data_IF_229642981355
#
_entry.id   IF_229642981355
#
_cell.length_a   1.000
_cell.length_b   1.000
_cell.length_c   1.000
_cell.angle_alpha   90.00
_cell.angle_beta   90.00
_cell.angle_gamma   90.00
#
_symmetry.space_group_name_H-M   'P 1'
#
loop_
_entity.id
_entity.type
_entity.pdbx_description
1 polymer ?
#
# COMPACT_ATOMS: atom_id res chain seq x y z
N UNK A 1 17.68 5.77 -13.87
CA UNK A 1 16.70 6.06 -12.90
C UNK A 1 14.96 5.83 -12.89
N UNK A 2 15.11 4.75 -11.95
CA UNK A 2 13.17 4.53 -12.13
C UNK A 2 12.67 5.55 -11.25
N UNK A 3 11.57 5.42 -11.74
CA UNK A 3 10.04 6.58 -10.41
C UNK A 3 9.58 5.19 -9.56
N UNK A 4 9.32 5.72 -8.99
CA UNK A 4 8.91 4.64 -7.77
C UNK A 4 7.70 5.32 -6.61
N UNK A 5 6.71 5.31 -6.65
CA UNK A 5 5.80 5.46 -5.56
C UNK A 5 5.81 4.53 -4.58
N UNK A 6 5.52 5.53 -3.18
CA UNK A 6 5.46 4.32 -1.68
C UNK A 6 4.26 4.45 -1.23
N UNK A 7 2.89 4.22 -1.17
CA UNK A 7 1.87 4.47 -1.17
C UNK A 7 1.44 3.95 0.53
N UNK A 8 1.08 5.19 1.42
CA UNK A 8 1.65 4.44 2.87
C UNK A 8 2.49 4.32 3.21
N UNK A 9 3.49 5.58 2.62
CA UNK A 9 4.65 5.32 3.38
C UNK A 9 5.58 5.22 4.86
N UNK A 10 4.46 5.93 5.77
CA UNK A 10 4.75 5.76 6.91
C UNK A 10 5.91 6.68 7.60
N UNK A 11 7.17 6.49 8.23
CA UNK A 11 8.21 7.48 8.34
C UNK A 11 9.14 7.12 7.22
N UNK A 12 8.75 6.06 6.17
CA UNK A 12 9.91 6.19 4.95
C UNK A 12 10.79 4.55 5.43
N UNK A 13 10.78 3.91 6.13
CA UNK A 13 11.34 2.66 6.26
C UNK A 13 11.49 1.86 5.06
N UNK A 14 10.25 1.67 4.27
CA UNK A 14 10.38 0.81 3.27
C UNK A 14 11.59 1.54 1.98
N UNK A 15 10.91 3.23 2.02
CA UNK A 15 12.11 4.23 1.32
C UNK A 15 13.65 3.50 1.31
N UNK A 16 13.90 3.80 2.92
CA UNK A 16 15.24 3.82 3.66
C UNK A 16 16.22 2.64 3.09
N UNK A 17 14.79 1.62 3.09
CA UNK A 17 15.71 0.26 2.89
C UNK A 17 15.71 -0.05 1.08
N UNK A 18 15.04 0.64 0.37
CA UNK A 18 15.47 0.51 -0.97
C UNK A 18 16.05 1.75 -1.26
N UNK A 19 16.43 2.98 -0.90
CA UNK A 19 17.08 3.93 -1.23
C UNK A 19 18.36 3.86 -1.90
N UNK A 20 18.25 4.61 -3.32
CA UNK A 20 20.00 4.85 -3.98
C UNK A 20 19.32 6.33 -4.77
N UNK A 21 20.28 6.89 -4.99
CA UNK A 21 20.81 7.75 -5.66
C UNK A 21 20.33 8.39 -6.71
N UNK A 22 20.20 6.97 -7.65
CA UNK A 22 19.54 6.81 -9.22
C UNK A 22 18.34 6.97 -9.11
N UNK A 23 17.73 6.55 -8.06
CA UNK A 23 16.47 6.52 -8.56
C UNK A 23 15.41 7.61 -7.71
N UNK A 24 14.17 8.33 -8.20
CA UNK A 24 13.05 8.92 -7.73
C UNK A 24 12.16 8.27 -6.87
N UNK A 25 11.93 8.63 -5.65
CA UNK A 25 10.96 8.50 -5.09
C UNK A 25 10.01 9.19 -4.59
N UNK A 26 8.44 8.93 -4.80
CA UNK A 26 7.35 9.54 -4.41
C UNK A 26 6.71 8.72 -2.87
N UNK A 27 6.72 9.13 -1.98
CA UNK A 27 6.01 8.74 -0.94
C UNK A 27 4.87 9.58 -0.38
N UNK A 28 3.88 9.02 -0.29
CA UNK A 28 2.60 9.47 -0.09
C UNK A 28 1.54 8.91 1.41
N UNK A 29 1.72 9.55 2.42
CA UNK A 29 1.13 9.37 3.92
C UNK A 29 0.19 10.09 4.43
N UNK A 30 -1.02 9.51 4.66
CA UNK A 30 -2.24 10.37 5.08
C UNK A 30 -1.89 11.25 6.79
N UNK A 31 -1.82 10.66 7.37
CA UNK A 31 -1.18 11.19 8.90
C UNK A 31 0.05 12.28 8.67
N UNK A 32 -0.46 14.06 9.30
CA UNK A 32 0.06 14.67 9.00
C UNK A 32 1.63 14.56 10.17
N UNK A 33 1.36 14.03 11.07
CA UNK A 33 2.61 14.36 11.72
C UNK A 33 3.49 12.80 11.63
N UNK A 34 3.13 11.93 11.37
CA UNK A 34 3.79 11.22 10.64
C UNK A 34 4.43 11.42 8.57
N UNK A 35 3.58 12.06 7.68
CA UNK A 35 4.26 12.38 6.67
C UNK A 35 5.31 13.49 7.15
N UNK A 36 5.09 14.36 8.43
CA UNK A 36 6.17 15.36 8.48
C UNK A 36 7.54 14.85 9.21
N UNK A 37 7.54 13.49 9.97
CA UNK A 37 8.58 13.12 10.24
C UNK A 37 8.82 12.30 9.23
N UNK A 38 8.68 11.52 8.30
CA UNK A 38 8.92 11.06 7.06
C UNK A 38 9.66 12.34 6.05
N UNK A 39 9.37 13.44 5.81
CA UNK A 39 9.79 14.15 5.38
C UNK A 39 11.42 14.85 5.74
N UNK A 40 11.18 14.63 7.14
CA UNK A 40 12.42 15.28 7.87
C UNK A 40 13.56 14.21 7.97
N UNK A 41 13.33 12.77 7.91
CA UNK A 41 14.18 12.08 7.80
C UNK A 41 14.86 12.06 6.07
N UNK A 42 14.63 12.75 5.41
CA UNK A 42 14.77 12.89 3.68
C UNK A 42 15.13 14.25 3.63
N UNK A 43 14.86 15.11 4.34
CA UNK A 43 15.36 16.68 4.17
C UNK A 43 16.30 16.53 3.18
N UNK A 44 17.45 16.23 3.18
CA UNK A 44 18.68 16.20 2.55
C UNK A 44 19.10 15.06 1.61
N UNK A 45 17.56 14.61 0.73
CA UNK A 45 17.94 13.62 -0.36
C UNK A 45 16.49 14.07 -1.41
N UNK A 46 17.44 15.25 -2.49
CA UNK A 46 16.96 15.53 -2.93
C UNK A 46 15.73 14.91 -4.34
N UNK A 47 15.75 13.49 -4.18
CA UNK A 47 15.11 12.76 -4.80
C UNK A 47 14.13 11.63 -4.14
N UNK A 48 14.10 12.51 -2.83
CA UNK A 48 12.74 11.83 -2.37
C UNK A 48 11.94 12.71 -2.23
N UNK A 49 10.43 12.90 -2.47
CA UNK A 49 9.29 13.46 -2.30
C UNK A 49 8.35 13.02 -1.15
N UNK A 50 7.92 13.35 -0.17
CA UNK A 50 6.70 13.43 0.61
C UNK A 50 5.66 14.13 0.57
N UNK A 51 4.34 13.77 0.36
CA UNK A 51 3.02 14.02 -0.21
C UNK A 51 2.21 14.13 1.01
N UNK A 52 1.45 14.90 1.58
CA UNK A 52 0.75 14.36 2.79
C UNK A 52 -1.08 14.63 1.94
N UNK A 53 -1.04 13.18 1.57
CA UNK A 53 -2.55 12.81 1.31
C UNK A 53 -3.01 11.10 1.53
N UNK A 54 -4.34 11.31 2.06
CA UNK A 54 -5.01 9.79 1.88
C UNK A 54 -5.11 9.26 0.04
N UNK A 55 -3.99 8.03 -0.05
CA UNK A 55 -4.45 7.71 -1.31
C UNK A 55 -6.17 6.84 -1.65
N UNK A 56 -6.78 7.53 -2.50
CA UNK A 56 -7.86 6.55 -2.83
C UNK A 56 -8.08 6.45 -4.47
N UNK A 57 -9.55 6.10 -4.73
CA UNK A 57 -9.96 5.74 -6.37
C UNK A 57 -9.86 7.42 -6.94
N UNK A 58 -10.18 8.51 -6.50
CA UNK A 58 -10.36 10.47 -6.79
C UNK A 58 -9.53 10.74 -6.15
N UNK A 59 -9.33 11.77 -7.07
CA UNK A 59 -8.33 13.32 -5.93
C UNK A 59 -9.41 14.05 -5.82
N UNK A 60 -8.98 15.30 -5.30
CA UNK A 60 -9.56 16.34 -4.82
C UNK A 60 -10.80 16.71 -3.99
N UNK A 61 -11.19 15.25 -3.24
CA UNK A 61 -12.13 15.27 -2.26
C UNK A 61 -11.38 15.45 -0.87
N UNK A 62 -12.08 14.94 -0.10
CA UNK A 62 -11.84 14.22 1.70
C UNK A 62 -12.43 13.08 1.92
N UNK A 63 -11.64 12.46 3.05
CA UNK A 63 -12.10 11.21 3.49
C UNK A 63 -12.02 11.07 4.99
N UNK A 64 -12.59 10.44 6.16
CA UNK A 64 -12.25 10.26 7.03
C UNK A 64 -11.01 9.30 7.27
N UNK A 65 -10.01 9.09 8.18
CA UNK A 65 -8.59 8.92 8.54
C UNK A 65 -8.71 8.66 9.88
N UNK A 66 -8.21 7.47 10.59
CA UNK A 66 -8.59 7.11 12.27
C UNK A 66 -7.03 7.00 12.16
N UNK A 67 -6.44 8.01 13.12
CA UNK A 67 -4.87 8.03 13.48
C UNK A 67 -5.02 6.77 14.63
N UNK A 68 -3.83 6.17 14.58
CA UNK A 68 -3.36 5.19 15.70
C UNK A 68 -2.51 5.49 16.32
N UNK A 69 -2.14 5.38 17.51
CA UNK A 69 -0.35 6.26 18.06
C UNK A 69 0.17 4.67 17.96
N UNK A 70 -0.27 3.42 17.90
CA UNK A 70 0.62 2.12 17.76
C UNK A 70 1.61 2.44 16.78
N UNK A 71 2.95 2.36 17.39
CA UNK A 71 4.47 2.28 16.46
C UNK A 71 4.47 3.23 15.45
N UNK A 72 4.64 4.56 15.45
CA UNK A 72 4.53 5.68 14.86
C UNK A 72 2.95 5.55 13.98
N UNK A 73 2.15 4.86 14.15
CA UNK A 73 0.89 5.25 13.30
C UNK A 73 0.71 4.05 12.24
N UNK A 74 1.36 3.08 12.16
CA UNK A 74 1.45 1.61 11.25
C UNK A 74 0.19 1.29 11.37
N UNK A 75 -0.87 1.48 11.82
CA UNK A 75 -2.67 1.09 12.12
C UNK A 75 -3.22 1.75 11.58
N UNK A 76 -2.63 2.61 11.43
CA UNK A 76 -3.40 4.00 11.06
C UNK A 76 -4.15 3.87 9.33
N UNK A 77 -5.48 3.93 9.27
CA UNK A 77 -5.92 3.53 8.16
C UNK A 77 -7.41 4.54 7.90
N UNK A 78 -7.53 4.22 6.65
CA UNK A 78 -8.92 5.30 5.66
C UNK A 78 -9.98 3.63 5.73
N UNK A 79 -9.66 2.55 6.05
CA UNK A 79 -10.86 1.30 6.39
C UNK A 79 -11.20 1.01 8.16
N UNK A 80 -12.63 1.43 8.01
CA UNK A 80 -13.37 1.18 8.91
C UNK A 80 -13.59 -0.61 9.61
N UNK A 81 -13.67 -1.39 8.26
CA UNK A 81 -13.50 -2.59 8.55
C UNK A 81 -12.23 -3.07 9.09
N UNK A 82 -11.11 -2.56 8.70
CA UNK A 82 -9.82 -2.46 9.45
C UNK A 82 -9.58 -2.47 10.57
N UNK A 83 -10.25 -1.02 11.10
CA UNK A 83 -10.47 -0.42 12.96
C UNK A 83 -11.38 -1.31 13.52
N UNK A 84 -12.54 -1.46 12.88
CA UNK A 84 -13.41 -2.30 13.72
C UNK A 84 -13.80 -3.85 13.85
N UNK A 85 -13.50 -4.65 13.03
CA UNK A 85 -13.49 -5.82 12.64
C UNK A 85 -11.97 -6.74 12.83
N UNK A 86 -10.92 -6.09 12.28
CA UNK A 86 -9.62 -6.90 12.28
C UNK A 86 -9.18 -7.60 13.51
N UNK A 87 -7.98 -7.83 13.11
CA UNK A 87 -7.20 -8.29 14.30
C UNK A 87 -6.83 -6.75 15.13
N UNK A 88 -6.41 -5.37 14.85
CA UNK A 88 -6.06 -4.68 15.36
C UNK A 88 -7.33 -3.95 16.24
N UNK A 89 -8.89 -4.09 15.54
CA UNK A 89 -9.85 -3.25 16.37
C UNK A 89 -10.11 -3.12 18.04
N UNK A 90 -8.97 -3.78 18.93
CA UNK A 90 -9.00 -3.35 19.98
C UNK A 90 -7.62 -2.18 20.41
N UNK A 91 -7.48 -2.12 19.46
CA UNK A 91 -6.34 -0.73 19.17
C UNK A 91 -7.26 0.50 19.22
N UNK A 92 -6.54 1.67 19.76
CA UNK A 92 -6.73 2.98 20.25
C UNK A 92 -6.65 3.73 18.76
N UNK A 93 -8.31 3.91 18.10
CA UNK A 93 -7.70 4.96 17.29
C UNK A 93 -8.69 6.07 18.32
N UNK A 94 -7.96 7.46 16.94
CA UNK A 94 -8.37 8.74 17.45
C UNK A 94 -9.82 9.07 16.49
N UNK A 95 -10.20 9.96 17.21
CA UNK A 95 -11.42 10.79 16.61
C UNK A 95 -10.98 11.08 14.89
N UNK A 96 -11.53 10.61 14.11
CA UNK A 96 -11.61 11.04 12.53
C UNK A 96 -11.16 12.20 11.94
N UNK A 97 -10.13 12.00 11.37
CA UNK A 97 -10.05 13.51 10.58
C UNK A 97 -10.37 13.45 9.02
N UNK A 98 -10.46 14.67 8.72
CA UNK A 98 -10.55 14.74 7.14
C UNK A 98 -9.62 15.05 6.74
N UNK A 99 -9.07 14.07 5.44
CA UNK A 99 -7.47 14.19 4.75
C UNK A 99 -7.96 14.18 3.21
N UNK A 100 -7.31 15.38 2.65
CA UNK A 100 -7.82 15.22 1.36
C UNK A 100 -7.09 13.92 0.54
N UNK A 101 -7.59 13.67 -0.60
CA UNK A 101 -7.70 12.46 -1.16
C UNK A 101 -6.90 12.90 -2.64
N UNK A 102 -5.83 11.66 -3.29
CA UNK A 102 -5.02 11.70 -4.24
C UNK A 102 -5.27 10.30 -5.16
N UNK A 103 -5.65 10.27 -6.00
CA UNK A 103 -5.49 8.73 -6.97
C UNK A 103 -4.42 8.75 -7.74
N UNK A 104 -3.41 7.61 -7.70
CA UNK A 104 -2.19 7.13 -8.52
C UNK A 104 -1.92 7.83 -9.67
N UNK A 105 -3.22 7.17 -10.48
CA UNK A 105 -3.38 8.57 -11.80
C UNK A 105 -3.15 9.64 -11.80
N UNK A 106 -3.80 10.67 -10.76
CA UNK A 106 -3.11 11.74 -10.43
C UNK A 106 -1.23 12.01 -9.99
N UNK A 107 -1.12 11.09 -8.90
CA UNK A 107 0.13 10.78 -9.22
C UNK A 107 1.24 10.75 -10.40
N UNK A 108 0.56 10.04 -11.32
CA UNK A 108 1.25 9.65 -12.56
C UNK A 108 0.86 11.10 -13.21
N UNK A 109 0.21 11.49 -13.70
CA UNK A 109 -0.34 12.95 -14.34
C UNK A 109 1.01 13.82 -13.57
N UNK A 110 1.07 13.76 -12.82
CA UNK A 110 2.22 14.77 -11.98
C UNK A 110 3.86 14.65 -11.96
N UNK A 111 3.81 13.29 -12.09
CA UNK A 111 5.37 13.27 -11.86
C UNK A 111 5.75 11.74 -12.87
N UNK A 112 5.12 11.65 -13.80
CA UNK A 112 5.03 10.63 -14.64
C UNK A 112 4.62 9.22 -14.38
N UNK A 113 5.03 8.01 -14.98
CA UNK A 113 4.58 6.46 -14.80
C UNK A 113 5.42 6.08 -14.22
N UNK A 114 5.34 5.28 -12.64
CA UNK A 114 6.06 4.37 -12.26
C UNK A 114 6.51 3.71 -12.92
N UNK A 115 7.89 2.72 -12.32
CA UNK A 115 8.53 1.78 -12.54
C UNK A 115 7.96 0.86 -12.31
N UNK A 116 7.59 1.00 -10.52
CA UNK A 116 7.48 0.54 -9.25
C UNK A 116 6.21 1.69 -8.25
N UNK A 117 5.37 0.47 -8.09
CA UNK A 117 4.47 1.01 -6.86
C UNK A 117 4.30 -0.07 -5.82
N UNK A 118 4.40 0.39 -4.60
CA UNK A 118 3.98 -0.15 -3.11
C UNK A 118 2.92 0.67 -2.50
N UNK A 119 2.22 -0.28 -1.97
CA UNK A 119 0.99 0.07 -1.58
C UNK A 119 0.68 -0.86 -0.25
N UNK A 120 0.76 -0.15 1.29
CA UNK A 120 0.45 -0.58 2.19
C UNK A 120 -0.20 0.40 3.36
N UNK A 121 -1.80 0.02 3.20
CA UNK A 121 -2.10 1.46 3.75
C UNK A 121 -3.58 0.96 4.72
N UNK A 122 -3.31 -0.30 5.18
CA UNK A 122 -3.96 -0.89 6.53
C UNK A 122 -5.52 -1.40 6.29
N UNK A 123 -5.41 -2.40 5.06
CA UNK A 123 -6.73 -2.67 4.49
C UNK A 123 -7.97 -1.57 3.59
N UNK A 124 -7.32 -0.75 3.32
CA UNK A 124 -7.67 0.44 2.20
C UNK A 124 -7.40 0.20 0.89
N UNK A 125 -6.85 -0.93 0.59
CA UNK A 125 -5.94 -1.18 -0.89
C UNK A 125 -6.54 -1.24 -2.27
N UNK A 126 -7.52 -2.05 -2.14
CA UNK A 126 -8.69 -2.17 -3.02
C UNK A 126 -9.13 -0.66 -3.33
N UNK A 127 -9.22 -0.02 -2.56
CA UNK A 127 -9.55 1.61 -3.14
C UNK A 127 -8.20 2.26 -3.17
N UNK A 128 -7.18 2.22 -2.92
CA UNK A 128 -6.19 2.92 -3.39
C UNK A 128 -5.87 2.28 -5.06
N UNK A 129 -6.09 1.15 -5.49
CA UNK A 129 -6.28 -0.07 -6.62
C UNK A 129 -6.99 0.86 -7.49
N UNK A 130 -8.31 1.00 -7.44
CA UNK A 130 -8.99 1.41 -8.05
C UNK A 130 -8.69 3.19 -8.65
N UNK A 131 -7.86 3.60 -8.01
CA UNK A 131 -7.19 4.75 -8.39
C UNK A 131 -5.99 4.77 -9.49
N UNK A 132 -5.77 3.89 -10.12
CA UNK A 132 -4.98 3.07 -11.16
C UNK A 132 -5.65 3.10 -11.87
N UNK A 133 -5.68 3.72 -13.66
CA UNK A 133 -6.32 2.85 -14.19
C UNK A 133 -5.74 2.34 -15.78
N UNK A 134 -3.88 2.64 -15.28
CA UNK A 134 -3.12 1.82 -16.63
C UNK A 134 -2.15 0.87 -16.07
N UNK A 135 -1.83 -0.19 -16.58
CA UNK A 135 -0.41 -1.29 -16.12
C UNK A 135 0.64 -0.25 -15.97
N UNK A 136 0.98 -0.36 -15.06
CA UNK A 136 2.44 -0.20 -14.55
C UNK A 136 3.59 -1.45 -14.39
N UNK A 137 4.65 -1.23 -14.25
CA UNK A 137 5.83 -2.58 -14.55
C UNK A 137 5.91 -3.32 -13.31
N UNK A 138 5.53 -2.85 -12.34
CA UNK A 138 5.59 -3.85 -11.18
C UNK A 138 4.53 -3.19 -9.93
N UNK A 139 3.50 -3.82 -9.23
CA UNK A 139 2.88 -2.78 -8.45
C UNK A 139 2.89 -4.25 -6.88
N UNK A 140 2.88 -3.94 -5.66
CA UNK A 140 3.05 -4.12 -4.73
C UNK A 140 1.90 -3.86 -4.11
N UNK A 141 1.24 -4.85 -3.47
CA UNK A 141 0.06 -4.49 -1.98
C UNK A 141 -0.22 -5.14 -1.19
N UNK A 142 -0.43 -4.87 0.19
CA UNK A 142 -0.82 -5.37 1.24
C UNK A 142 -1.69 -6.73 1.40
N UNK A 143 -1.76 -7.41 1.29
CA UNK A 143 -3.17 -8.05 2.28
C UNK A 143 -2.97 -9.03 3.64
N UNK A 144 -3.94 -9.42 4.09
CA UNK A 144 -4.10 -10.01 5.28
C UNK A 144 -5.39 -11.05 5.46
N UNK A 145 -5.45 -12.06 5.91
CA UNK A 145 -6.32 -13.09 6.19
C UNK A 145 -7.68 -12.62 6.37
N UNK A 146 -8.12 -11.92 7.26
CA UNK A 146 -9.22 -11.19 7.53
C UNK A 146 -10.07 -10.46 6.26
N UNK A 147 -9.11 -10.09 5.42
CA UNK A 147 -9.71 -9.05 4.67
C UNK A 147 -9.49 -9.66 3.05
N UNK A 148 -8.93 -10.75 3.05
CA UNK A 148 -8.66 -11.80 1.80
C UNK A 148 -9.54 -11.35 0.24
N UNK A 149 -10.74 -11.21 0.80
CA UNK A 149 -11.95 -11.16 -0.17
C UNK A 149 -11.35 -9.98 -1.16
N UNK A 150 -11.12 -8.80 -0.31
CA UNK A 150 -10.55 -7.40 -1.14
C UNK A 150 -9.04 -8.04 -1.51
N UNK A 151 -8.65 -8.77 -1.51
CA UNK A 151 -7.28 -9.24 -1.82
C UNK A 151 -7.47 -9.32 -3.47
N UNK A 152 -8.37 -10.44 -3.59
CA UNK A 152 -8.84 -11.71 -4.25
C UNK A 152 -9.61 -10.53 -5.38
N UNK A 153 -10.08 -9.19 -4.45
CA UNK A 153 -10.88 -8.45 -5.78
C UNK A 153 -9.84 -7.55 -6.41
N UNK A 154 -8.43 -6.81 -5.72
CA UNK A 154 -7.73 -6.54 -5.97
C UNK A 154 -6.60 -7.06 -6.44
N UNK A 155 -6.95 -8.58 -6.84
CA UNK A 155 -5.78 -9.52 -7.93
C UNK A 155 -6.90 -9.46 -9.16
N UNK A 156 -8.34 -9.14 -9.11
CA UNK A 156 -9.01 -9.57 -10.44
C UNK A 156 -9.08 -7.97 -11.04
N UNK A 157 -8.68 -7.06 -10.14
CA UNK A 157 -8.54 -5.73 -10.96
C UNK A 157 -7.25 -5.53 -11.35
N UNK A 158 -6.36 -5.86 -10.95
CA UNK A 158 -5.09 -5.86 -11.67
C UNK A 158 -5.40 -6.21 -13.16
N UNK A 159 -5.99 -7.90 -13.07
CA UNK A 159 -5.99 -8.43 -14.31
C UNK A 159 -7.06 -7.74 -15.28
N UNK A 160 -7.44 -6.90 -14.89
CA UNK A 160 -8.67 -6.32 -16.03
C UNK A 160 -7.62 -5.37 -16.59
N UNK A 161 -6.67 -4.73 -15.75
CA UNK A 161 -5.75 -3.77 -16.16
C UNK A 161 -4.39 -4.32 -17.10
N UNK A 162 -4.50 -5.14 -16.82
CA UNK A 162 -3.55 -6.31 -18.31
C UNK A 162 -2.36 -6.88 -17.00
N UNK A 163 -2.29 -6.81 -16.16
CA UNK A 163 -1.21 -7.81 -15.26
C UNK A 163 -1.57 -9.29 -15.46
N UNK A 164 -0.75 -9.91 -15.68
CA UNK A 164 -0.49 -11.37 -15.76
C UNK A 164 -0.18 -12.27 -15.08
N UNK A 165 1.13 -11.97 -14.26
CA UNK A 165 1.93 -12.61 -13.48
C UNK A 165 2.11 -11.82 -12.15
N UNK A 166 1.62 -12.64 -10.93
CA UNK A 166 1.74 -12.45 -9.55
C UNK A 166 2.41 -13.05 -8.61
N UNK A 167 2.43 -13.17 -7.50
CA UNK A 167 3.47 -13.53 -6.24
C UNK A 167 2.89 -12.93 -5.12
N UNK A 168 2.70 -14.13 -3.94
CA UNK A 168 1.94 -14.24 -2.84
C UNK A 168 3.05 -14.20 -1.91
N UNK A 169 3.72 -13.21 -1.28
CA UNK A 169 4.29 -12.92 -0.33
C UNK A 169 3.95 -13.33 1.02
N UNK A 170 4.15 -14.30 2.15
CA UNK A 170 4.01 -13.93 3.64
C UNK A 170 4.92 -12.79 4.06
N UNK A 171 5.13 -12.33 5.07
CA UNK A 171 5.25 -11.07 5.32
C UNK A 171 5.62 -9.94 4.49
N UNK A 172 6.30 -8.55 4.98
CA UNK A 172 6.87 -7.68 3.93
C UNK A 172 8.54 -7.44 4.78
N UNK A 173 9.20 -8.17 4.00
CA UNK A 173 10.64 -8.42 3.94
C UNK A 173 10.77 -7.13 3.03
N UNK A 174 11.01 -5.25 3.19
CA UNK A 174 11.11 -4.29 2.31
C UNK A 174 11.94 -4.69 1.15
N UNK A 175 13.41 -5.34 1.09
CA UNK A 175 14.26 -5.50 0.13
C UNK A 175 13.58 -7.01 -0.98
N UNK A 176 12.46 -7.58 -0.21
CA UNK A 176 11.99 -8.95 -1.34
C UNK A 176 11.84 -8.34 -2.95
N UNK A 177 12.18 -9.49 -3.65
CA UNK A 177 11.95 -9.36 -5.12
C UNK A 177 11.46 -10.63 -5.54
N UNK A 178 9.85 -10.57 -5.96
CA UNK A 178 10.24 -12.52 -6.65
C UNK A 178 11.13 -12.66 -7.92
N UNK A 179 11.30 -13.83 -7.51
CA UNK A 179 12.06 -14.68 -8.83
C UNK A 179 11.63 -15.58 -9.38
N UNK A 180 10.13 -16.02 -8.98
CA UNK A 180 9.12 -16.83 -9.64
C UNK A 180 7.97 -15.66 -9.49
N UNK A 181 7.05 -16.34 -10.63
CA UNK A 181 6.13 -15.96 -10.86
C UNK A 181 4.73 -17.17 -11.57
N UNK A 182 3.30 -16.43 -11.13
CA UNK A 182 2.46 -17.39 -10.96
C UNK A 182 1.47 -16.72 -11.68
N UNK A 183 0.28 -17.35 -12.56
CA UNK A 183 -1.31 -16.43 -12.95
C UNK A 183 -1.96 -16.29 -11.55
N UNK A 184 -2.81 -15.37 -11.78
CA UNK A 184 -3.81 -14.74 -10.53
C UNK A 184 -4.50 -16.20 -10.57
N UNK A 185 -5.26 -17.13 -10.75
CA UNK A 185 -5.84 -18.04 -10.28
C UNK A 185 -4.65 -19.12 -9.44
N UNK A 186 -3.85 -18.99 -9.99
CA UNK A 186 -2.64 -19.95 -8.67
C UNK A 186 -2.50 -19.18 -7.31
N UNK A 187 -1.68 -18.00 -7.61
CA UNK A 187 -1.81 -16.81 -6.52
C UNK A 187 -2.85 -17.03 -5.38
N UNK A 188 -4.67 -16.58 -5.95
CA UNK A 188 -5.86 -16.55 -5.43
C UNK A 188 -5.75 -18.37 -4.56
N UNK A 189 -5.36 -19.39 -5.38
CA UNK A 189 -5.55 -20.73 -4.50
C UNK A 189 -4.97 -20.45 -3.72
N UNK A 190 -3.42 -20.04 -3.48
CA UNK A 190 -2.27 -19.66 -2.19
C UNK A 190 -2.77 -18.80 -1.16
N UNK A 191 -3.64 -17.79 -1.79
CA UNK A 191 -4.10 -17.07 -0.38
C UNK A 191 -5.49 -17.84 0.16
N UNK A 192 -6.10 -18.03 -0.40
CA UNK A 192 -7.54 -19.84 -0.16
C UNK A 192 -7.28 -20.83 0.96
N UNK A 193 -5.86 -21.14 0.39
CA UNK A 193 -4.53 -21.75 1.56
C UNK A 193 -4.89 -21.73 3.07
N UNK A 194 -4.24 -19.86 3.07
CA UNK A 194 -4.08 -19.25 4.59
C UNK A 194 -5.66 -19.65 5.09
N UNK A 195 -7.04 -19.01 4.50
CA UNK A 195 -8.14 -19.37 5.13
C UNK A 195 -8.63 -20.53 5.85
N UNK A 196 -7.38 -21.53 5.85
CA UNK A 196 -8.20 -22.87 6.18
C UNK A 196 -6.85 -23.21 7.03
N UNK A 197 -5.97 -22.16 7.75
CA UNK A 197 -4.78 -22.97 8.22
C UNK A 197 -5.19 -22.66 9.62
N UNK A 198 -5.57 -23.42 10.41
CA UNK A 198 -6.09 -22.85 11.68
C UNK A 198 -5.03 -22.38 12.62
N UNK A 199 -3.51 -22.29 12.46
CA UNK A 199 -2.48 -21.12 12.96
C UNK A 199 -2.02 -20.78 12.24
N UNK A 200 -3.24 -19.86 11.28
CA UNK A 200 -2.61 -18.63 10.59
C UNK A 200 -3.60 -17.60 10.94
N UNK A 201 -4.31 -17.92 12.03
CA UNK A 201 -4.88 -16.70 12.20
C UNK A 201 -3.49 -15.70 12.62
N UNK A 202 -4.22 -14.44 11.80
CA UNK A 202 -2.67 -13.65 11.49
C UNK A 202 -2.08 -13.16 10.48
N UNK A 203 -1.80 -14.31 9.31
CA UNK A 203 -1.16 -14.04 8.44
C UNK A 203 -1.78 -13.16 7.53
N UNK A 204 -0.63 -12.40 6.93
CA UNK A 204 -0.19 -11.11 6.36
C UNK A 204 0.71 -11.21 5.41
N UNK A 205 0.56 -10.56 4.24
CA UNK A 205 1.96 -10.28 3.12
C UNK A 205 2.01 -9.16 2.19
N UNK A 206 2.36 -9.33 1.24
CA UNK A 206 2.60 -8.70 0.25
C UNK A 206 2.21 -9.57 -1.28
N UNK A 207 1.31 -9.02 -2.14
CA UNK A 207 0.95 -9.55 -3.33
C UNK A 207 1.80 -8.71 -4.10
N UNK A 208 2.56 -9.30 -5.17
CA UNK A 208 2.90 -8.52 -6.42
C UNK A 208 2.45 -8.62 -7.62
N UNK A 209 2.61 -7.87 -8.57
CA UNK A 209 1.70 -8.12 -9.96
C UNK A 209 2.78 -7.08 -10.86
N UNK A 210 3.01 -7.90 -12.35
CA UNK A 210 3.27 -7.66 -13.59
C UNK A 210 2.85 -7.93 -14.64
#
# INVERSE_FOLDING_TARGET
MKLIFDIGCNIGDWIKANYNTSDRFIGVEADYNVSHTCRQGFKDKENVLILNFLADTVSGTSKEFYACDYCHGVLSTASIDWKDKGRFANQKYEEPIKVNTISIDSLITLFGKPDEIKIDVEGFELQVLKGLTQKVNLISFEWAEEFIENTINGINYLMELGFTQFYVKDDDPYTFRPDEWFTAEEAIKKLGGYKYMSDAQNAWGMIYAK
#
